data_IF_968457150397
#
_entry.id   IF_968457150397
#
_cell.length_a   1.000
_cell.length_b   1.000
_cell.length_c   1.000
_cell.angle_alpha   90.00
_cell.angle_beta   90.00
_cell.angle_gamma   90.00
#
_symmetry.space_group_name_H-M   'P 1'
#
loop_
_entity.id
_entity.type
_entity.pdbx_description
1 polymer ?
#
# COMPACT_ATOMS: atom_id res chain seq x y z
N UNK A 1 7.36 20.05 6.98
CA UNK A 1 6.18 20.46 6.23
C UNK A 1 6.71 18.82 5.09
N UNK A 2 5.97 17.83 5.40
CA UNK A 2 6.31 16.81 3.80
C UNK A 2 5.25 16.95 3.23
N UNK A 3 5.57 17.24 1.91
CA UNK A 3 4.69 17.74 0.73
C UNK A 3 4.52 16.52 0.13
N UNK A 4 2.68 16.35 0.24
CA UNK A 4 1.84 15.38 -0.51
C UNK A 4 2.18 14.68 -1.76
N UNK A 5 3.32 13.83 -1.79
CA UNK A 5 3.84 13.41 -2.88
C UNK A 5 2.77 12.96 -3.97
N UNK A 6 1.83 13.75 -4.72
CA UNK A 6 0.97 13.95 -5.46
C UNK A 6 1.59 13.17 -6.85
N UNK A 7 1.43 11.78 -7.25
CA UNK A 7 1.87 11.35 -8.27
C UNK A 7 0.84 12.16 -8.98
N UNK A 8 1.82 12.48 -10.56
CA UNK A 8 1.51 13.60 -11.76
C UNK A 8 1.74 12.59 -12.67
N UNK A 9 0.40 11.56 -13.50
CA UNK A 9 0.45 11.13 -14.86
C UNK A 9 1.22 11.68 -15.65
N UNK A 10 1.41 12.65 -16.21
CA UNK A 10 1.38 13.44 -17.48
C UNK A 10 3.08 13.62 -16.91
N UNK A 11 3.29 13.50 -15.66
CA UNK A 11 5.43 13.54 -15.38
C UNK A 11 5.43 12.41 -15.60
N UNK A 12 4.62 10.80 -15.10
CA UNK A 12 5.27 10.04 -15.22
C UNK A 12 5.51 9.48 -17.23
N UNK A 13 4.57 9.99 -17.88
CA UNK A 13 4.42 9.17 -18.54
C UNK A 13 5.62 10.14 -19.59
N UNK A 14 5.77 11.52 -19.08
CA UNK A 14 6.93 12.41 -19.68
C UNK A 14 8.33 11.91 -19.47
N UNK A 15 8.42 11.75 -18.52
CA UNK A 15 9.92 11.04 -18.18
C UNK A 15 10.15 9.58 -18.45
N UNK A 16 9.04 8.69 -18.82
CA UNK A 16 8.93 7.68 -19.44
C UNK A 16 9.34 8.02 -21.20
N UNK A 17 8.76 8.63 -21.86
CA UNK A 17 9.04 9.38 -22.88
C UNK A 17 10.65 9.39 -23.05
N UNK A 18 11.23 10.64 -21.95
CA UNK A 18 12.46 10.87 -21.95
C UNK A 18 13.59 9.60 -21.97
N UNK A 19 13.13 8.66 -20.77
CA UNK A 19 13.62 7.45 -20.95
C UNK A 19 13.79 6.25 -21.69
N UNK A 20 12.72 6.45 -22.39
CA UNK A 20 12.79 5.82 -23.83
C UNK A 20 13.60 6.02 -24.81
N UNK A 21 13.85 7.31 -25.22
CA UNK A 21 14.44 8.45 -25.99
C UNK A 21 16.25 7.60 -25.56
N UNK A 22 16.27 8.12 -24.41
CA UNK A 22 17.96 8.03 -24.23
C UNK A 22 18.15 6.35 -24.20
N UNK A 23 17.46 5.21 -23.99
CA UNK A 23 17.20 4.05 -24.10
C UNK A 23 17.89 3.67 -25.70
N UNK A 24 17.28 4.31 -26.54
CA UNK A 24 16.92 4.18 -28.24
C UNK A 24 18.47 4.88 -28.78
N UNK A 25 18.80 6.49 -28.11
CA UNK A 25 19.88 6.82 -29.08
C UNK A 25 20.83 5.96 -28.15
N UNK A 26 20.99 5.12 -26.90
CA UNK A 26 21.96 4.62 -26.15
C UNK A 26 22.18 3.41 -26.93
N UNK A 27 21.52 2.82 -27.78
CA UNK A 27 21.03 1.29 -28.77
C UNK A 27 21.61 1.65 -29.86
N UNK A 28 21.36 3.08 -30.46
CA UNK A 28 21.85 3.75 -32.15
C UNK A 28 23.46 4.15 -31.63
N UNK A 29 23.89 4.99 -30.70
CA UNK A 29 25.15 5.01 -30.56
C UNK A 29 26.19 3.88 -30.95
N UNK A 30 26.75 3.97 -32.22
CA UNK A 30 27.70 3.01 -32.55
C UNK A 30 28.57 3.10 -32.01
N UNK A 31 28.86 2.55 -30.67
CA UNK A 31 30.06 2.83 -29.81
C UNK A 31 31.35 1.56 -30.60
N UNK A 32 30.68 1.03 -31.29
CA UNK A 32 31.69 -0.60 -31.38
C UNK A 32 32.16 0.21 -32.83
N UNK A 33 31.91 1.43 -33.56
CA UNK A 33 32.46 1.63 -34.88
C UNK A 33 34.26 1.89 -34.55
N UNK A 34 34.60 2.98 -34.17
CA UNK A 34 35.77 2.91 -33.69
C UNK A 34 36.98 2.04 -33.31
N UNK A 35 36.80 0.93 -33.09
CA UNK A 35 36.72 -0.35 -32.60
C UNK A 35 37.01 -1.34 -33.81
N UNK A 36 35.95 -1.62 -34.38
CA UNK A 36 35.78 -1.74 -35.06
C UNK A 36 36.61 -1.91 -36.67
N UNK A 37 36.93 -0.41 -36.99
CA UNK A 37 37.76 0.25 -37.89
C UNK A 37 39.49 -0.17 -37.32
N UNK A 38 39.64 -0.33 -36.27
CA UNK A 38 40.66 -0.41 -35.74
C UNK A 38 41.01 -2.57 -36.19
N UNK A 39 40.04 -3.34 -36.18
CA UNK A 39 40.42 -4.21 -36.91
C UNK A 39 41.06 -4.70 -37.97
N UNK A 40 39.95 -3.82 -38.92
CA UNK A 40 40.55 -3.93 -40.72
C UNK A 40 42.29 -3.66 -40.65
N UNK A 41 42.41 -2.06 -39.56
CA UNK A 41 44.34 -1.69 -39.98
C UNK A 41 44.90 -2.80 -38.98
N UNK A 42 44.36 -3.77 -38.25
CA UNK A 42 45.13 -4.93 -37.34
C UNK A 42 45.04 -6.44 -38.35
N UNK A 43 44.76 -6.34 -39.44
CA UNK A 43 43.98 -7.98 -39.93
C UNK A 43 45.62 -8.77 -39.80
N UNK A 44 45.33 -10.02 -39.14
CA UNK A 44 46.35 -10.92 -39.01
C UNK A 44 47.12 -11.01 -37.79
N UNK A 45 47.03 -9.62 -36.91
CA UNK A 45 47.21 -9.95 -35.42
C UNK A 45 46.53 -10.07 -34.64
N UNK A 46 46.76 -10.48 -33.03
CA UNK A 46 45.86 -11.16 -31.84
C UNK A 46 45.42 -9.78 -31.71
N UNK A 47 45.85 -8.86 -31.65
CA UNK A 47 45.73 -7.34 -31.10
C UNK A 47 43.93 -6.89 -31.75
N UNK A 48 43.94 -7.40 -33.04
CA UNK A 48 42.96 -7.25 -34.05
C UNK A 48 42.08 -7.71 -33.81
N UNK A 49 41.70 -9.34 -33.20
CA UNK A 49 40.97 -10.00 -32.57
C UNK A 49 40.25 -9.91 -31.39
N UNK A 50 41.13 -9.46 -30.62
CA UNK A 50 41.07 -8.67 -29.48
C UNK A 50 40.09 -7.57 -29.41
N UNK A 51 40.48 -6.64 -30.61
CA UNK A 51 40.00 -5.50 -30.98
C UNK A 51 38.23 -5.65 -31.32
N UNK A 52 37.96 -6.66 -32.54
CA UNK A 52 36.51 -7.38 -32.81
C UNK A 52 36.17 -7.91 -31.67
N UNK A 53 36.46 -8.72 -30.91
CA UNK A 53 35.75 -8.87 -29.51
C UNK A 53 35.22 -8.32 -28.28
N UNK A 54 36.15 -7.09 -27.90
CA UNK A 54 35.69 -5.99 -27.10
C UNK A 54 34.92 -4.75 -27.72
N UNK A 55 35.12 -4.74 -28.81
CA UNK A 55 33.70 -4.09 -29.87
C UNK A 55 32.23 -4.63 -29.59
N UNK A 56 32.13 -6.13 -29.83
CA UNK A 56 30.82 -7.00 -29.68
C UNK A 56 30.81 -6.89 -28.08
N UNK A 57 31.54 -6.68 -27.47
CA UNK A 57 31.17 -7.26 -26.13
C UNK A 57 30.22 -5.57 -25.72
N UNK A 58 30.48 -4.59 -26.42
CA UNK A 58 30.16 -3.14 -26.09
C UNK A 58 29.15 -2.73 -26.56
N UNK A 59 28.71 -3.71 -27.63
CA UNK A 59 27.65 -3.31 -28.85
C UNK A 59 26.52 -4.01 -27.78
N UNK A 60 26.99 -5.43 -27.50
CA UNK A 60 26.08 -5.83 -26.51
C UNK A 60 24.93 -5.64 -25.36
N UNK A 61 26.70 -4.66 -24.24
CA UNK A 61 26.29 -4.21 -23.57
C UNK A 61 25.38 -2.53 -23.39
N UNK A 62 25.63 -1.77 -24.60
CA UNK A 62 24.86 -1.02 -25.27
C UNK A 62 23.76 -1.74 -25.23
N UNK A 63 23.25 -2.65 -26.23
CA UNK A 63 21.75 -3.30 -26.34
C UNK A 63 20.95 -3.71 -25.15
N UNK A 64 21.99 -4.21 -24.35
CA UNK A 64 21.28 -4.82 -23.17
C UNK A 64 21.07 -3.09 -22.31
N UNK A 65 21.49 -2.63 -21.84
CA UNK A 65 21.11 -1.27 -21.36
C UNK A 65 20.00 -0.41 -22.31
N UNK A 66 20.28 0.22 -23.38
CA UNK A 66 18.93 0.54 -23.86
C UNK A 66 17.41 -0.61 -23.91
N UNK A 67 17.37 -2.15 -24.02
CA UNK A 67 16.63 -2.68 -23.66
C UNK A 67 16.07 -2.23 -22.18
N UNK A 68 16.75 -2.30 -21.37
CA UNK A 68 15.97 -1.87 -20.01
C UNK A 68 15.65 -0.77 -19.64
N UNK A 69 16.27 -0.03 -20.01
CA UNK A 69 16.17 1.42 -20.18
C UNK A 69 14.07 1.32 -20.76
N UNK A 70 14.46 0.64 -22.47
CA UNK A 70 12.77 0.53 -22.60
C UNK A 70 11.64 -0.34 -21.97
N UNK A 71 12.21 -0.83 -21.31
CA UNK A 71 11.71 -1.83 -20.26
C UNK A 71 11.26 -0.83 -18.66
N UNK A 72 11.58 0.00 -18.52
CA UNK A 72 11.77 0.78 -17.33
C UNK A 72 10.77 2.08 -17.95
N UNK A 73 10.87 2.72 -19.02
CA UNK A 73 10.08 3.21 -19.74
C UNK A 73 8.66 2.70 -19.92
N UNK A 74 8.50 1.62 -20.43
CA UNK A 74 6.74 0.83 -20.51
C UNK A 74 6.57 0.72 -19.49
N UNK A 75 7.20 0.47 -18.21
CA UNK A 75 6.57 -0.48 -16.80
C UNK A 75 5.98 1.57 -16.21
N UNK A 76 6.34 2.61 -16.36
CA UNK A 76 6.32 3.87 -16.06
C UNK A 76 5.21 4.54 -16.88
N UNK A 77 4.98 3.93 -18.49
CA UNK A 77 3.75 4.61 -18.60
C UNK A 77 2.56 3.59 -18.33
N UNK A 78 2.65 2.35 -18.26
CA UNK A 78 2.11 1.00 -17.47
C UNK A 78 1.36 1.59 -15.86
N UNK A 79 2.04 2.28 -14.87
CA UNK A 79 1.76 2.79 -13.56
C UNK A 79 1.01 4.26 -14.19
N UNK A 80 1.42 4.68 -15.43
CA UNK A 80 0.72 6.29 -14.67
C UNK A 80 -0.93 5.77 -15.76
N UNK A 81 -1.52 5.12 -16.33
CA UNK A 81 -2.46 4.58 -16.92
C UNK A 81 -3.16 3.95 -16.07
N UNK A 82 -2.61 3.37 -14.81
CA UNK A 82 -3.03 2.22 -13.91
C UNK A 82 -3.70 3.43 -12.65
N UNK A 83 -2.96 4.01 -12.49
CA UNK A 83 -3.26 5.51 -11.81
C UNK A 83 -4.46 5.99 -12.25
N UNK A 84 -4.19 7.01 -13.78
CA UNK A 84 -5.89 6.95 -14.23
C UNK A 84 -7.32 6.18 -14.10
N UNK A 85 -6.72 4.90 -14.35
CA UNK A 85 -7.57 3.91 -14.04
C UNK A 85 -8.87 3.77 -13.09
N UNK A 86 -7.84 3.64 -11.98
CA UNK A 86 -7.63 3.62 -10.44
C UNK A 86 -9.00 5.04 -10.39
N UNK A 87 -8.37 5.64 -10.32
CA UNK A 87 -9.08 7.13 -10.02
C UNK A 87 -10.24 7.45 -11.08
N UNK A 88 -10.51 7.27 -12.17
CA UNK A 88 -11.80 6.94 -13.07
C UNK A 88 -12.49 5.82 -12.20
N UNK A 89 -12.21 4.53 -11.95
CA UNK A 89 -12.88 3.71 -11.26
C UNK A 89 -13.53 4.18 -9.68
N UNK A 90 -12.52 4.91 -9.08
CA UNK A 90 -13.31 5.27 -7.46
C UNK A 90 -14.20 6.30 -7.92
N UNK A 91 -14.05 6.81 -9.09
CA UNK A 91 -15.32 8.24 -9.48
C UNK A 91 -16.02 7.75 -9.97
N UNK A 92 -16.09 6.81 -10.47
CA UNK A 92 -17.79 6.36 -11.33
C UNK A 92 -18.00 5.64 -9.32
N UNK A 93 -17.94 4.62 -8.85
CA UNK A 93 -17.76 4.65 -7.89
C UNK A 93 -18.58 5.57 -7.02
N UNK A 94 -17.80 6.89 -7.09
CA UNK A 94 -18.31 8.28 -6.23
C UNK A 94 -19.60 8.51 -6.53
N UNK A 95 -19.60 8.79 -8.27
CA UNK A 95 -20.71 8.86 -8.95
C UNK A 95 -22.40 8.29 -8.54
N UNK A 96 -21.43 6.85 -8.47
CA UNK A 96 -22.85 5.78 -8.00
C UNK A 96 -23.82 5.63 -6.75
N UNK A 97 -22.86 5.81 -5.84
CA UNK A 97 -23.21 6.29 -4.42
C UNK A 97 -23.97 7.70 -4.24
N UNK A 98 -22.93 8.58 -4.79
CA UNK A 98 -23.84 10.08 -5.11
C UNK A 98 -25.60 9.85 -5.58
N UNK A 99 -25.63 9.45 -6.31
CA UNK A 99 -27.10 9.12 -7.37
C UNK A 99 -27.59 7.96 -6.50
N UNK A 100 -27.16 7.20 -5.78
CA UNK A 100 -28.36 5.63 -4.76
C UNK A 100 -28.99 6.53 -3.38
N UNK A 101 -28.03 7.64 -3.37
CA UNK A 101 -28.02 8.60 -1.85
C UNK A 101 -29.80 8.90 -2.21
N UNK A 102 -29.13 9.85 -3.67
CA UNK A 102 -30.62 11.00 -4.26
C UNK A 102 -31.73 9.98 -4.79
N UNK A 103 -31.59 8.99 -4.46
CA UNK A 103 -32.91 8.17 -5.27
C UNK A 103 -33.77 7.61 -3.80
N UNK A 104 -32.89 7.26 -2.52
CA UNK A 104 -33.73 6.70 -1.46
C UNK A 104 -34.18 7.55 -0.19
N UNK A 105 -33.92 9.13 -0.81
CA UNK A 105 -34.71 10.24 0.33
C UNK A 105 -36.05 10.73 0.36
N UNK A 106 -36.85 9.19 0.17
CA UNK A 106 -38.34 9.24 0.17
C UNK A 106 -38.92 8.83 1.29
N UNK A 107 -38.46 8.91 2.62
CA UNK A 107 -39.04 9.16 4.33
C UNK A 107 -38.00 8.84 4.99
N UNK A 108 -37.59 10.07 5.51
CA UNK A 108 -36.49 10.41 6.99
C UNK A 108 -37.26 10.18 8.04
N UNK A 109 -36.81 9.06 9.39
CA UNK A 109 -36.70 8.85 10.52
C UNK A 109 -35.74 10.20 11.02
N UNK A 110 -36.23 10.07 12.48
CA UNK A 110 -35.78 11.52 13.19
C UNK A 110 -34.49 11.06 13.52
N UNK A 111 -32.90 11.89 13.03
CA UNK A 111 -31.49 11.80 13.28
C UNK A 111 -31.49 12.04 14.87
N UNK A 112 -30.79 11.25 15.29
CA UNK A 112 -29.93 11.31 16.53
C UNK A 112 -28.43 11.68 16.58
N UNK A 113 -28.62 12.73 16.69
CA UNK A 113 -26.90 13.10 16.47
C UNK A 113 -25.79 12.66 16.24
N UNK A 114 -25.23 13.95 14.99
CA UNK A 114 -24.03 13.58 13.93
C UNK A 114 -23.13 14.35 14.68
N UNK A 115 -22.12 13.95 15.61
CA UNK A 115 -21.56 14.52 16.12
C UNK A 115 -20.18 14.29 15.23
N UNK A 116 -19.50 15.41 14.21
CA UNK A 116 -18.74 15.46 13.09
C UNK A 116 -17.44 15.24 13.73
N UNK A 117 -16.99 14.49 14.73
CA UNK A 117 -15.25 14.85 15.19
C UNK A 117 -15.04 13.18 15.62
N UNK A 118 -15.66 12.36 15.16
CA UNK A 118 -15.16 10.84 16.02
C UNK A 118 -15.54 10.49 14.53
N UNK A 119 -15.10 10.42 12.89
CA UNK A 119 -15.19 10.07 11.67
C UNK A 119 -13.95 9.64 11.03
N UNK A 120 -13.71 9.00 10.43
CA UNK A 120 -12.59 8.19 9.81
C UNK A 120 -12.16 10.24 9.09
N UNK A 121 -10.79 10.05 8.95
CA UNK A 121 -10.09 11.23 8.20
C UNK A 121 -8.85 10.69 7.44
N UNK A 122 -9.10 10.26 5.95
CA UNK A 122 -8.46 9.65 5.13
C UNK A 122 -6.51 10.47 5.43
N UNK A 123 -5.58 9.83 5.18
CA UNK A 123 -4.51 10.04 5.00
C UNK A 123 -3.75 10.27 4.02
N UNK A 124 -2.77 10.73 3.28
CA UNK A 124 -2.01 10.19 2.43
C UNK A 124 -1.56 8.65 2.29
N UNK A 125 -1.17 7.90 1.63
CA UNK A 125 -0.40 6.75 1.67
C UNK A 125 1.12 7.07 1.80
N UNK A 126 1.89 8.03 1.26
CA UNK A 126 2.88 8.63 1.12
C UNK A 126 3.49 9.06 2.93
N UNK A 127 1.97 9.65 3.58
CA UNK A 127 2.21 9.95 5.10
C UNK A 127 1.95 8.77 6.08
N UNK A 128 1.94 7.59 5.58
CA UNK A 128 2.24 6.14 6.07
C UNK A 128 3.39 6.01 6.77
N UNK A 129 4.07 5.82 8.03
CA UNK A 129 5.48 5.71 8.70
C UNK A 129 5.43 4.12 8.94
N UNK A 130 6.50 3.85 9.03
CA UNK A 130 6.77 2.21 9.25
C UNK A 130 8.01 2.45 10.22
N UNK A 131 7.81 2.67 11.65
CA UNK A 131 8.66 2.61 12.64
C UNK A 131 8.19 1.72 13.92
N UNK A 132 9.03 0.33 13.42
CA UNK A 132 9.35 -0.42 14.93
C UNK A 132 9.45 0.11 15.95
N UNK A 133 8.51 -0.24 16.91
CA UNK A 133 9.24 0.34 18.67
C UNK A 133 9.31 -0.78 19.67
N UNK A 134 9.59 -0.52 20.66
CA UNK A 134 9.23 -1.38 22.12
C UNK A 134 7.80 -1.02 22.78
N UNK A 135 7.07 -1.38 21.87
CA UNK A 135 4.90 -1.58 22.11
C UNK A 135 5.16 -2.76 23.13
N UNK A 136 4.36 -2.76 23.94
CA UNK A 136 3.88 -4.10 24.77
C UNK A 136 3.13 -5.01 23.91
N UNK A 137 3.82 -5.96 24.00
CA UNK A 137 2.94 -7.57 23.43
C UNK A 137 2.23 -7.56 24.50
N UNK A 138 1.17 -9.04 23.87
CA UNK A 138 0.15 -10.00 24.72
C UNK A 138 -0.63 -9.02 25.16
N UNK A 139 -1.67 -10.43 25.49
CA UNK A 139 -3.13 -9.72 25.58
C UNK A 139 -3.72 -8.62 26.28
N UNK A 140 -2.89 -8.27 27.79
CA UNK A 140 -3.23 -7.72 28.67
C UNK A 140 -2.76 -6.06 27.81
N UNK A 141 -1.86 -5.54 27.12
CA UNK A 141 -1.35 -4.98 26.49
C UNK A 141 -2.57 -4.53 25.75
N UNK A 142 -2.57 -5.53 24.70
CA UNK A 142 -3.83 -5.63 23.42
C UNK A 142 -5.07 -4.74 24.03
N UNK A 143 -5.46 -5.48 25.22
CA UNK A 143 -6.61 -4.91 25.31
C UNK A 143 -6.59 -3.07 25.93
N UNK A 144 -5.55 -2.81 26.51
CA UNK A 144 -5.26 -1.22 26.75
C UNK A 144 -4.92 -0.11 25.32
N UNK A 145 -4.56 -0.81 24.74
CA UNK A 145 -4.47 -0.62 23.19
C UNK A 145 -6.35 -0.11 22.26
N UNK A 146 -6.59 -1.31 22.60
CA UNK A 146 -8.23 -1.64 22.11
C UNK A 146 -9.39 -0.39 22.56
N UNK A 147 -8.64 -0.13 24.20
CA UNK A 147 -9.51 0.72 25.06
C UNK A 147 -9.12 2.36 24.55
N UNK A 148 -7.72 2.77 24.56
CA UNK A 148 -7.59 3.76 23.79
C UNK A 148 -7.77 4.17 22.66
N UNK A 149 -7.94 3.11 21.70
CA UNK A 149 -8.80 3.15 20.30
C UNK A 149 -9.81 3.62 20.57
N UNK A 150 -10.51 2.90 21.33
CA UNK A 150 -12.02 3.47 21.73
C UNK A 150 -12.70 4.92 22.15
N UNK A 151 -11.26 5.13 23.28
CA UNK A 151 -11.71 6.28 23.30
C UNK A 151 -11.64 7.82 22.33
N UNK A 152 -10.56 7.08 21.29
CA UNK A 152 -10.25 7.91 20.54
C UNK A 152 -11.43 7.64 19.55
N UNK A 153 -11.96 6.94 18.72
CA UNK A 153 -13.33 6.73 18.58
C UNK A 153 -14.75 7.52 19.19
N UNK A 154 -14.26 7.61 20.30
CA UNK A 154 -15.74 8.09 21.09
C UNK A 154 -16.77 6.81 21.31
N UNK A 155 -16.17 5.80 21.77
CA UNK A 155 -17.01 5.10 22.05
C UNK A 155 -17.16 4.63 23.67
N UNK A 156 -17.60 5.55 24.40
CA UNK A 156 -18.06 4.81 25.51
C UNK A 156 -18.67 4.09 26.53
N UNK A 157 -19.51 3.55 25.55
CA UNK A 157 -20.91 2.76 26.09
C UNK A 157 -20.52 1.23 26.67
N UNK A 158 -20.09 1.21 27.54
CA UNK A 158 -19.43 -0.20 28.56
C UNK A 158 -19.53 -1.38 27.40
N UNK A 159 -21.22 -1.83 27.10
CA UNK A 159 -21.39 -2.87 26.48
C UNK A 159 -20.90 -2.73 25.00
N UNK A 160 -20.54 -1.65 24.37
CA UNK A 160 -20.28 -1.55 23.02
C UNK A 160 -18.63 -1.74 23.40
N UNK A 161 -18.37 -1.39 24.21
CA UNK A 161 -16.58 -1.42 24.31
C UNK A 161 -16.12 -3.22 24.79
N UNK A 162 -16.79 -3.27 25.29
CA UNK A 162 -16.67 -5.07 25.97
C UNK A 162 -16.60 -6.04 24.61
N UNK A 163 -18.21 -6.08 23.38
CA UNK A 163 -18.03 -6.72 22.46
C UNK A 163 -16.78 -6.30 21.85
N UNK A 164 -16.40 -4.61 21.41
CA UNK A 164 -15.34 -4.40 20.35
C UNK A 164 -13.97 -5.11 21.20
N UNK A 165 -13.44 -5.13 22.05
CA UNK A 165 -12.50 -5.58 23.04
C UNK A 165 -12.21 -7.74 22.69
N UNK A 166 -13.56 -7.81 23.14
CA UNK A 166 -13.65 -9.38 22.52
C UNK A 166 -13.42 -9.85 21.21
N UNK A 167 -13.68 -8.89 20.30
CA UNK A 167 -13.36 -9.29 19.38
C UNK A 167 -12.10 -9.19 18.74
N UNK A 168 -11.86 -7.90 18.99
CA UNK A 168 -10.22 -7.19 18.56
C UNK A 168 -9.37 -8.26 19.23
N UNK A 169 -9.32 -8.35 20.91
CA UNK A 169 -8.32 -9.37 20.67
C UNK A 169 -8.20 -11.16 20.45
N UNK A 170 -9.54 -11.15 20.18
CA UNK A 170 -9.54 -12.76 19.28
C UNK A 170 -8.66 -12.51 17.82
N UNK A 171 -8.71 -11.07 16.90
CA UNK A 171 -8.47 -11.03 15.98
C UNK A 171 -6.85 -10.48 16.22
N UNK A 172 -6.49 -9.97 17.22
CA UNK A 172 -4.72 -9.62 17.29
C UNK A 172 -3.83 -11.06 17.53
N UNK A 173 -4.89 -11.86 18.64
CA UNK A 173 -4.47 -13.67 18.45
C UNK A 173 -4.11 -14.02 16.99
N UNK A 174 -4.81 -13.94 16.36
CA UNK A 174 -5.21 -14.71 15.23
C UNK A 174 -3.96 -13.97 14.07
N UNK A 175 -4.18 -12.92 14.15
CA UNK A 175 -3.25 -11.93 12.88
C UNK A 175 -1.88 -11.63 13.42
N UNK A 176 -1.63 -11.66 14.82
CA UNK A 176 -0.05 -10.93 14.92
C UNK A 176 0.19 -12.29 16.09
N UNK A 177 -0.19 -12.76 16.81
CA UNK A 177 -0.18 -13.20 18.43
C UNK A 177 0.51 -12.23 19.28
N UNK A 178 -0.83 -11.17 19.25
CA UNK A 178 -0.43 -9.95 19.79
C UNK A 178 0.62 -9.33 19.57
N UNK A 179 1.77 -9.17 18.83
CA UNK A 179 2.90 -8.13 18.67
C UNK A 179 2.70 -7.34 17.72
N UNK A 180 2.35 -5.97 18.49
CA UNK A 180 2.33 -5.03 17.35
C UNK A 180 3.49 -4.28 16.33
N UNK A 181 4.46 -5.09 15.95
CA UNK A 181 5.63 -4.86 15.39
C UNK A 181 5.53 -6.35 13.58
N UNK A 182 4.74 -7.13 14.39
CA UNK A 182 4.03 -8.27 13.29
C UNK A 182 4.63 -7.68 11.69
N UNK A 183 4.93 -8.35 11.00
CA UNK A 183 4.77 -8.11 9.47
C UNK A 183 4.20 -9.56 8.68
N UNK A 184 3.46 -9.62 7.96
CA UNK A 184 2.92 -10.73 7.18
C UNK A 184 4.02 -10.18 5.51
N UNK A 185 5.06 -10.89 4.88
CA UNK A 185 5.48 -10.38 3.74
C UNK A 185 5.76 -11.99 2.56
N UNK A 186 4.66 -12.10 2.77
CA UNK A 186 4.68 -13.87 1.53
C UNK A 186 3.19 -14.05 1.56
N UNK A 187 2.21 -13.27 1.67
CA UNK A 187 0.83 -12.92 1.64
C UNK A 187 0.59 -12.73 -0.36
N UNK A 188 -0.46 -13.02 -0.65
CA UNK A 188 -1.03 -12.03 -2.36
C UNK A 188 -0.79 -10.53 -2.00
N UNK A 189 -1.06 -10.35 -0.44
CA UNK A 189 -0.41 -8.27 -0.46
C UNK A 189 0.99 -8.30 -0.15
N UNK A 190 1.94 -9.08 -0.03
CA UNK A 190 3.57 -8.96 -0.34
C UNK A 190 3.83 -8.87 -1.62
N UNK A 191 3.06 -9.78 -2.63
CA UNK A 191 3.46 -10.20 -4.25
C UNK A 191 3.04 -8.66 -5.11
N UNK A 192 3.72 -8.56 -6.10
CA UNK A 192 2.89 -7.60 -7.06
C UNK A 192 1.82 -8.32 -7.58
N UNK A 193 0.71 -7.06 -8.27
CA UNK A 193 1.19 -5.85 -8.14
C UNK A 193 0.12 -5.35 -6.65
N UNK A 194 0.32 -6.14 -5.93
CA UNK A 194 -0.21 -5.14 -4.49
C UNK A 194 1.28 -4.39 -3.76
N UNK A 195 2.54 -5.14 -3.88
CA UNK A 195 3.65 -4.82 -3.61
C UNK A 195 4.64 -4.43 -4.61
N UNK A 196 5.46 -3.62 -4.98
CA UNK A 196 6.05 -3.32 -6.08
C UNK A 196 7.23 -2.07 -5.78
N UNK A 197 7.44 -1.82 -4.38
CA UNK A 197 8.82 -1.16 -3.70
C UNK A 197 8.97 -1.82 -2.19
N UNK A 198 10.00 -1.56 -1.81
CA UNK A 198 10.53 -1.87 -0.11
C UNK A 198 9.97 -0.44 0.29
N UNK A 199 9.49 0.08 1.23
CA UNK A 199 9.71 1.05 2.43
C UNK A 199 10.63 0.87 3.65
N UNK A 200 10.77 1.96 4.31
CA UNK A 200 11.80 2.11 5.12
C UNK A 200 11.91 1.30 6.47
N UNK A 201 10.96 0.46 6.48
CA UNK A 201 11.23 -1.04 7.12
C UNK A 201 11.79 -2.34 6.23
N UNK A 202 11.84 -2.01 5.50
CA UNK A 202 12.68 -2.93 4.57
C UNK A 202 11.73 -3.90 3.79
N UNK A 203 10.42 -3.97 4.14
CA UNK A 203 9.04 -4.80 3.81
C UNK A 203 8.72 -4.45 2.59
N UNK A 204 7.59 -5.02 1.70
CA UNK A 204 7.06 -4.46 0.90
C UNK A 204 6.36 -3.81 0.95
N UNK A 205 5.53 -2.24 -0.36
CA UNK A 205 4.49 -1.27 0.15
C UNK A 205 3.30 -1.97 0.45
N UNK A 206 3.06 -3.17 -0.07
CA UNK A 206 1.45 -3.84 0.16
C UNK A 206 1.68 -4.94 1.29
N UNK A 207 2.62 -5.16 2.11
CA UNK A 207 2.62 -6.34 3.31
C UNK A 207 1.59 -5.50 4.50
N UNK A 208 1.25 -6.25 4.72
CA UNK A 208 0.46 -6.20 6.12
C UNK A 208 0.70 -5.86 7.51
N UNK A 209 0.75 -5.03 8.31
CA UNK A 209 1.30 -4.98 9.49
C UNK A 209 0.60 -4.73 10.67
N UNK A 210 1.35 -4.82 11.77
CA UNK A 210 1.07 -4.48 13.12
C UNK A 210 -0.08 -5.25 13.66
N UNK A 211 -0.21 -5.19 15.14
CA UNK A 211 -1.32 -6.03 15.79
C UNK A 211 -2.29 -6.44 15.15
N UNK A 212 -3.03 -5.62 14.44
CA UNK A 212 -4.72 -6.34 13.37
C UNK A 212 -4.00 -6.61 12.09
N UNK A 213 -2.72 -6.55 11.75
CA UNK A 213 -2.45 -7.17 10.38
C UNK A 213 -2.84 -5.73 9.05
N UNK A 214 -3.13 -4.56 9.09
CA UNK A 214 -3.42 -3.63 8.53
C UNK A 214 -2.76 -3.86 7.28
N UNK A 215 -3.04 -3.23 6.14
CA UNK A 215 -2.58 -3.37 4.86
C UNK A 215 -2.03 -1.51 4.77
N UNK A 216 -1.35 -1.19 4.48
CA UNK A 216 -0.90 0.51 4.67
C UNK A 216 -1.80 1.49 3.64
N UNK A 217 -2.51 0.89 2.39
CA UNK A 217 -3.69 1.62 1.56
C UNK A 217 -5.14 1.63 3.06
N UNK A 218 -5.56 0.65 3.56
CA UNK A 218 -6.17 0.56 4.29
C UNK A 218 -5.91 1.45 5.63
N UNK A 219 -4.90 1.33 5.97
CA UNK A 219 -4.87 1.96 7.36
C UNK A 219 -4.63 3.56 6.78
N UNK A 220 -4.33 3.98 6.03
CA UNK A 220 -4.32 5.55 4.99
C UNK A 220 -5.80 6.04 4.95
N UNK A 221 -6.41 5.02 4.16
CA UNK A 221 -7.95 5.21 4.02
C UNK A 221 -9.25 5.63 5.64
N UNK A 222 -8.45 4.61 6.27
CA UNK A 222 -9.42 4.45 7.15
C UNK A 222 -8.65 5.29 8.65
N UNK A 223 -7.97 6.44 8.48
CA UNK A 223 -7.04 6.56 9.50
C UNK A 223 -8.38 7.49 10.58
N UNK A 224 -7.58 6.97 11.85
CA UNK A 224 -8.25 7.65 12.84
C UNK A 224 -7.80 8.59 13.71
N UNK A 225 -8.19 9.98 12.85
CA UNK A 225 -7.64 11.48 13.98
C UNK A 225 -7.40 11.38 15.17
N UNK A 226 -6.30 12.05 15.35
CA UNK A 226 -5.87 11.66 16.69
C UNK A 226 -5.14 10.66 16.97
N UNK A 227 -4.74 10.09 16.19
CA UNK A 227 -3.95 8.70 16.48
C UNK A 227 -2.63 9.14 15.30
N UNK A 228 -1.38 8.07 15.82
CA UNK A 228 -0.16 8.17 15.08
C UNK A 228 -0.48 7.95 13.07
N UNK A 229 0.53 8.10 12.84
CA UNK A 229 0.90 7.69 11.73
C UNK A 229 1.51 6.38 10.96
N UNK A 230 1.53 6.23 11.89
CA UNK A 230 2.73 5.17 12.18
C UNK A 230 2.07 3.66 12.33
N UNK A 231 1.91 2.95 11.38
CA UNK A 231 1.14 1.55 11.17
C UNK A 231 1.77 0.61 12.05
N UNK A 232 2.59 1.13 12.81
CA UNK A 232 3.02 -0.09 13.88
C UNK A 232 2.73 0.12 15.13
N UNK A 233 1.77 1.73 15.30
CA UNK A 233 1.41 1.97 16.52
C UNK A 233 -0.03 1.53 16.69
N UNK A 234 0.08 0.52 18.20
CA UNK A 234 -1.13 -0.57 18.00
C UNK A 234 -2.31 0.16 17.85
N UNK A 235 -2.79 1.54 18.71
CA UNK A 235 -3.32 2.10 18.72
C UNK A 235 -4.34 2.95 17.46
N UNK A 236 -3.27 3.44 16.51
CA UNK A 236 -3.66 3.58 15.29
C UNK A 236 -4.25 2.56 13.82
N UNK A 237 -3.15 1.31 14.20
CA UNK A 237 -3.44 0.42 14.04
C UNK A 237 -4.88 -0.54 14.08
N UNK A 238 -5.06 -0.32 15.58
CA UNK A 238 -6.63 -0.75 15.54
C UNK A 238 -7.45 -0.10 15.51
N UNK A 239 -7.25 1.30 15.83
CA UNK A 239 -8.46 2.52 15.52
C UNK A 239 -8.51 2.68 13.38
N UNK A 240 -7.48 2.14 12.98
CA UNK A 240 -8.14 2.49 11.50
C UNK A 240 -9.18 0.85 11.14
N UNK A 241 -8.29 0.18 11.53
CA UNK A 241 -9.13 -1.56 11.36
C UNK A 241 -10.43 -1.58 12.08
N UNK A 242 -10.95 -0.38 13.33
CA UNK A 242 -12.09 -0.63 13.46
C UNK A 242 -13.04 0.12 12.72
N UNK A 243 -12.16 1.35 12.04
CA UNK A 243 -13.26 2.28 10.52
C UNK A 243 -13.10 1.13 9.87
N UNK A 244 -12.17 0.76 9.17
CA UNK A 244 -12.24 -0.21 7.87
C UNK A 244 -13.50 -1.00 8.43
N UNK A 245 -13.54 -1.58 9.19
CA UNK A 245 -14.90 -2.95 9.33
C UNK A 245 -16.15 -1.96 9.42
N UNK A 246 -16.10 -1.16 10.16
CA UNK A 246 -17.48 0.12 10.12
C UNK A 246 -17.58 0.09 8.66
N UNK A 247 -16.51 0.92 7.74
CA UNK A 247 -17.08 1.64 6.76
C UNK A 247 -17.30 0.21 5.49
N UNK A 248 -16.61 -0.32 5.01
CA UNK A 248 -16.81 -1.80 4.50
C UNK A 248 -17.68 -2.78 4.57
N UNK A 249 -17.52 -3.60 5.92
CA UNK A 249 -18.65 -4.34 6.04
C UNK A 249 -19.65 -4.27 6.76
N UNK A 250 -19.87 -2.35 6.84
CA UNK A 250 -20.90 -2.38 7.89
C UNK A 250 -21.27 -2.77 9.14
N UNK A 251 -20.04 -3.40 10.19
CA UNK A 251 -20.09 -3.00 11.13
C UNK A 251 -20.96 -2.22 12.14
N UNK A 252 -21.58 -2.02 13.23
CA UNK A 252 -22.13 -1.25 14.24
C UNK A 252 -21.41 -0.75 14.50
N UNK A 253 -21.25 0.60 15.25
CA UNK A 253 -20.61 1.34 16.29
C UNK A 253 -20.66 0.26 17.53
N UNK A 254 -21.60 -0.24 17.91
CA UNK A 254 -21.82 -1.04 19.29
C UNK A 254 -21.30 -2.41 19.22
N UNK A 255 -20.45 -2.55 18.01
CA UNK A 255 -20.08 -4.08 17.37
C UNK A 255 -21.07 -5.22 18.17
N UNK A 256 -22.02 -4.98 17.94
CA UNK A 256 -23.57 -6.08 17.85
C UNK A 256 -23.41 -7.52 17.06
N UNK A 257 -22.93 -6.86 15.64
CA UNK A 257 -22.68 -7.78 14.89
C UNK A 257 -21.59 -7.94 14.33
N UNK A 258 -20.31 -7.27 14.96
CA UNK A 258 -19.02 -7.93 14.66
C UNK A 258 -18.79 -9.25 14.02
N UNK A 259 -18.60 -9.96 15.23
CA UNK A 259 -18.38 -11.56 14.43
C UNK A 259 -19.65 -12.24 13.64
N UNK A 260 -20.78 -11.54 13.19
CA UNK A 260 -21.76 -12.05 12.01
C UNK A 260 -20.38 -11.76 10.59
N UNK A 261 -19.86 -10.59 10.89
CA UNK A 261 -19.48 -10.05 9.57
C UNK A 261 -18.15 -9.95 9.13
N UNK A 262 -17.44 -10.44 10.42
CA UNK A 262 -15.83 -10.39 10.64
C UNK A 262 -15.88 -11.53 11.17
N UNK A 263 -15.51 -12.83 10.30
CA UNK A 263 -15.32 -13.75 11.14
C UNK A 263 -13.52 -14.04 11.72
N UNK A 264 -12.67 -13.58 11.43
CA UNK A 264 -11.72 -13.32 12.12
C UNK A 264 -11.64 -12.83 13.85
N UNK A 265 -12.78 -12.30 14.13
CA UNK A 265 -13.56 -11.81 14.89
C UNK A 265 -14.11 -12.47 16.07
N UNK A 266 -14.72 -13.45 15.42
CA UNK A 266 -15.58 -14.53 15.89
C UNK A 266 -14.32 -15.78 16.57
N UNK A 267 -14.63 -15.84 18.03
CA UNK A 267 -13.91 -17.15 18.91
C UNK A 267 -14.51 -18.17 18.37
N UNK A 268 -15.31 -18.45 18.10
CA UNK A 268 -16.10 -19.91 17.81
C UNK A 268 -16.24 -20.61 16.29
N UNK A 269 -15.39 -19.23 15.25
CA UNK A 269 -15.41 -19.51 14.62
C UNK A 269 -13.75 -20.27 14.01
N UNK A 270 -13.94 -21.16 13.12
CA UNK A 270 -12.20 -21.42 13.22
C UNK A 270 -11.05 -20.45 11.95
N UNK A 271 -10.17 -20.32 12.53
CA UNK A 271 -8.82 -19.61 12.19
C UNK A 271 -9.47 -19.54 10.70
N UNK A 272 -9.88 -18.86 9.62
CA UNK A 272 -9.60 -19.09 8.23
C UNK A 272 -8.15 -18.65 7.99
N UNK A 273 -7.33 -19.35 7.02
CA UNK A 273 -5.85 -19.02 6.91
C UNK A 273 -6.14 -18.15 5.60
N UNK A 274 -5.35 -16.90 5.30
CA UNK A 274 -4.80 -16.32 3.98
C UNK A 274 -4.49 -16.77 2.84
#
# INVERSE_FOLDING_TARGET
MAQSLRVDPAVLRSAATAIAQVGSELSGMALAQPLSGMTGALAGFQCGAGCQQAGTALDNASKRVGSDLSDLAAKLHSAAEKYEQTDKHLGSELDKALQEIDCETGDAPPEAGRETGNQPVPIPVDQVTYHQDNFAAGPDATRDYINQALDQLGITDPAARQRWTDGYLTMALRESSYDPNAVNDWDVNAEPPNSTYSVSDGYGNGCSRGIVQCVPGTFAQYHQPGTSNDIYDPVANIGASMNYVMGHYGVSRDASNLAALVPQADPTAGPQGY
#
